data_IF_442401587833
#
_entry.id   IF_442401587833
#
_cell.length_a   1.000
_cell.length_b   1.000
_cell.length_c   1.000
_cell.angle_alpha   90.00
_cell.angle_beta   90.00
_cell.angle_gamma   90.00
#
_symmetry.space_group_name_H-M   'P 1'
#
loop_
_entity.id
_entity.type
_entity.pdbx_description
1 polymer ?
#
# COMPACT_ATOMS: atom_id res chain seq x y z
N UNK A 1 -12.21 -37.54 -13.03
CA UNK A 1 -13.89 -37.49 -12.77
C UNK A 1 -14.57 -36.59 -12.29
N UNK A 2 -14.13 -35.68 -11.84
CA UNK A 2 -15.17 -34.36 -11.44
C UNK A 2 -14.56 -33.47 -12.51
N UNK A 3 -14.14 -33.32 -13.62
CA UNK A 3 -13.95 -32.22 -14.60
C UNK A 3 -14.86 -32.62 -15.63
N UNK A 4 -15.21 -34.44 -15.98
CA UNK A 4 -15.94 -34.20 -16.44
C UNK A 4 -18.05 -34.40 -15.98
N UNK A 5 -18.01 -34.57 -15.21
CA UNK A 5 -18.66 -33.90 -14.03
C UNK A 5 -19.33 -32.75 -14.85
N UNK A 6 -18.60 -31.76 -14.39
CA UNK A 6 -19.03 -30.52 -14.04
C UNK A 6 -18.74 -29.95 -15.68
N UNK A 7 -18.41 -30.51 -16.40
CA UNK A 7 -19.05 -30.52 -18.23
C UNK A 7 -19.79 -30.85 -18.53
N UNK A 8 -20.34 -31.91 -18.36
CA UNK A 8 -21.49 -32.21 -18.49
C UNK A 8 -22.60 -32.10 -17.78
N UNK A 9 -22.65 -31.16 -16.60
CA UNK A 9 -23.65 -30.62 -15.80
C UNK A 9 -23.77 -29.62 -16.56
N UNK A 10 -23.03 -28.58 -17.39
CA UNK A 10 -23.13 -26.98 -17.90
C UNK A 10 -22.05 -26.37 -17.45
N UNK A 11 -21.45 -26.69 -16.39
CA UNK A 11 -20.62 -25.68 -15.45
C UNK A 11 -19.86 -24.38 -15.68
N UNK A 12 -20.72 -23.16 -15.84
CA UNK A 12 -19.74 -21.95 -16.87
C UNK A 12 -19.23 -20.99 -15.56
N UNK A 13 -18.07 -21.20 -15.25
CA UNK A 13 -17.93 -20.09 -14.21
C UNK A 13 -17.07 -18.87 -14.84
N UNK A 14 -17.66 -17.70 -14.48
CA UNK A 14 -16.54 -16.59 -15.28
C UNK A 14 -15.75 -16.06 -14.38
N UNK A 15 -14.66 -16.47 -14.24
CA UNK A 15 -13.44 -16.17 -13.03
C UNK A 15 -13.07 -14.70 -13.04
N UNK A 16 -13.16 -14.59 -14.52
CA UNK A 16 -12.50 -12.96 -14.23
C UNK A 16 -13.34 -12.01 -13.56
N UNK A 17 -14.72 -12.08 -13.16
CA UNK A 17 -15.65 -10.83 -12.84
C UNK A 17 -15.20 -11.52 -11.30
N UNK A 18 -15.10 -12.55 -10.38
CA UNK A 18 -15.09 -12.85 -9.19
C UNK A 18 -13.89 -11.98 -8.52
N UNK A 19 -12.68 -11.73 -8.71
CA UNK A 19 -11.68 -10.48 -7.93
C UNK A 19 -11.68 -9.09 -7.73
N UNK A 20 -13.04 -9.19 -9.04
CA UNK A 20 -12.97 -7.33 -9.71
C UNK A 20 -14.11 -6.56 -9.36
N UNK A 21 -14.13 -5.36 -8.59
CA UNK A 21 -15.57 -4.74 -8.78
C UNK A 21 -15.40 -3.10 -9.81
N UNK A 22 -15.76 -2.67 -9.51
CA UNK A 22 -16.13 -0.95 -10.00
C UNK A 22 -15.65 -0.39 -9.34
N UNK A 23 -14.11 0.42 -9.34
CA UNK A 23 -13.56 0.97 -8.36
C UNK A 23 -13.54 2.59 -8.62
N UNK A 24 -14.35 3.41 -7.39
CA UNK A 24 -13.99 5.08 -7.69
C UNK A 24 -13.11 5.59 -6.75
N UNK A 25 -12.18 6.20 -7.35
CA UNK A 25 -11.12 6.74 -6.87
C UNK A 25 -11.58 8.42 -6.75
N UNK A 26 -11.03 9.22 -5.62
CA UNK A 26 -11.14 10.87 -5.92
C UNK A 26 -10.07 11.50 -5.32
N UNK A 27 -9.36 12.63 -5.68
CA UNK A 27 -8.45 13.45 -4.50
C UNK A 27 -9.56 14.71 -4.07
N UNK A 28 -8.74 15.42 -3.25
CA UNK A 28 -9.09 16.59 -2.70
C UNK A 28 -7.60 17.59 -2.30
N UNK A 29 -7.77 18.47 -2.66
CA UNK A 29 -6.85 19.34 -2.29
C UNK A 29 -6.89 20.78 -1.77
N UNK A 30 -6.57 21.49 -0.36
CA UNK A 30 -7.08 22.72 -0.19
C UNK A 30 -5.46 23.24 0.07
N UNK A 31 -5.33 24.03 -0.39
CA UNK A 31 -4.11 25.56 -0.56
C UNK A 31 -4.98 26.76 0.00
N UNK A 32 -4.33 27.08 1.34
CA UNK A 32 -4.72 28.54 2.06
C UNK A 32 -3.43 29.37 2.13
N UNK A 33 -3.23 30.90 1.78
CA UNK A 33 -2.66 31.50 1.75
C UNK A 33 -2.61 33.12 2.26
N UNK A 34 -1.75 33.33 3.10
CA UNK A 34 -2.15 34.86 3.98
C UNK A 34 -0.38 35.52 3.96
N UNK A 35 -0.57 36.55 4.65
CA UNK A 35 0.53 37.35 4.67
C UNK A 35 0.58 39.15 4.75
N UNK A 36 1.59 39.55 4.45
CA UNK A 36 1.52 41.06 4.80
C UNK A 36 3.09 41.16 3.96
N UNK A 37 3.60 42.51 3.65
CA UNK A 37 4.88 43.32 2.89
C UNK A 37 5.64 42.20 3.45
N UNK A 38 6.31 41.59 4.31
CA UNK A 38 7.18 40.85 4.47
C UNK A 38 7.02 39.40 5.35
N UNK A 39 5.64 38.86 4.99
CA UNK A 39 5.97 37.90 5.43
C UNK A 39 4.61 37.36 4.66
N UNK A 40 5.07 36.06 4.12
CA UNK A 40 4.24 35.34 3.50
C UNK A 40 4.00 33.80 3.98
N UNK A 41 2.93 33.28 4.16
CA UNK A 41 2.50 32.39 4.58
C UNK A 41 1.38 31.02 3.89
N UNK A 42 1.40 30.02 3.95
CA UNK A 42 0.78 29.00 3.28
C UNK A 42 0.89 27.52 3.85
N UNK A 43 -0.48 27.51 3.91
CA UNK A 43 -1.02 25.72 4.51
C UNK A 43 -1.81 25.27 3.54
N UNK A 44 -1.04 23.71 2.74
CA UNK A 44 -1.78 22.82 1.89
C UNK A 44 -2.03 21.85 2.52
N UNK A 45 -3.34 21.06 2.31
CA UNK A 45 -3.65 19.65 2.62
C UNK A 45 -4.19 18.95 1.80
N UNK A 46 -3.60 18.01 1.79
CA UNK A 46 -4.59 16.82 0.53
C UNK A 46 -4.77 15.34 1.10
N UNK A 47 -5.99 14.90 0.64
CA UNK A 47 -6.20 13.78 0.69
C UNK A 47 -6.45 13.02 -0.82
N UNK A 48 -6.23 11.74 -1.08
CA UNK A 48 -6.15 10.92 -2.10
C UNK A 48 -6.88 9.59 -1.53
N UNK A 49 -7.96 9.36 -2.10
CA UNK A 49 -8.25 7.85 -2.21
C UNK A 49 -8.05 7.02 -3.38
N UNK A 50 -7.55 5.82 -3.53
CA UNK A 50 -7.16 5.38 -4.99
C UNK A 50 -7.79 3.98 -4.47
N UNK A 51 -8.64 3.39 -5.11
CA UNK A 51 -9.89 2.28 -4.71
C UNK A 51 -9.25 1.23 -6.41
N UNK A 52 -8.59 0.16 -6.21
CA UNK A 52 -8.27 -1.04 -6.87
C UNK A 52 -9.55 -1.19 -7.75
N UNK A 53 -9.20 -1.96 -8.59
CA UNK A 53 -10.11 -2.89 -9.37
C UNK A 53 -10.35 -4.13 -8.97
N UNK A 54 -9.02 -4.94 -8.31
CA UNK A 54 -9.53 -5.40 -6.85
C UNK A 54 -10.36 -5.35 -5.94
N UNK A 55 -10.82 -6.29 -5.80
CA UNK A 55 -11.76 -6.27 -4.55
C UNK A 55 -10.96 -6.05 -3.13
N UNK A 56 -11.12 -5.49 -2.33
CA UNK A 56 -10.57 -4.62 -0.84
C UNK A 56 -8.85 -4.45 -1.24
N UNK A 57 -8.49 -3.83 -2.30
CA UNK A 57 -7.20 -2.92 -2.53
C UNK A 57 -7.55 -1.85 -3.00
N UNK A 58 -6.48 -1.07 -2.31
CA UNK A 58 -6.28 0.48 -2.37
C UNK A 58 -5.10 1.29 -1.51
N UNK A 59 -5.03 2.37 -1.85
CA UNK A 59 -4.10 3.25 -1.59
C UNK A 59 -4.72 4.54 -1.02
N UNK A 60 -4.94 4.43 0.13
CA UNK A 60 -4.92 6.11 0.88
C UNK A 60 -3.88 6.74 1.35
N UNK A 61 -3.81 7.80 0.82
CA UNK A 61 -2.77 8.75 1.22
C UNK A 61 -3.27 10.76 1.63
N UNK A 62 -2.85 10.98 2.49
CA UNK A 62 -3.03 12.40 3.20
C UNK A 62 -1.56 13.01 3.76
N UNK A 63 -1.92 14.36 3.10
CA UNK A 63 -0.90 15.24 3.23
C UNK A 63 -0.78 16.33 3.89
N UNK A 64 -0.06 17.11 4.29
CA UNK A 64 0.10 18.67 5.04
C UNK A 64 1.25 19.20 5.04
N UNK A 65 1.11 20.48 4.57
CA UNK A 65 2.32 21.29 4.45
C UNK A 65 1.84 22.58 5.12
N UNK A 66 3.50 22.94 5.34
CA UNK A 66 3.30 24.60 5.74
C UNK A 66 4.19 25.32 5.18
N UNK A 67 4.15 26.44 4.72
CA UNK A 67 5.04 27.08 4.11
C UNK A 67 5.22 28.78 4.49
N UNK A 68 6.59 28.98 4.85
CA UNK A 68 6.65 30.55 5.48
C UNK A 68 7.28 30.92 4.60
N UNK A 69 7.75 32.63 4.07
CA UNK A 69 8.42 33.32 3.22
C UNK A 69 8.36 34.58 3.97
N UNK A 70 9.57 34.66 5.01
CA UNK A 70 10.10 36.17 5.86
C UNK A 70 11.13 36.91 4.81
N UNK A 71 10.71 38.29 5.10
CA UNK A 71 11.67 39.31 4.40
C UNK A 71 12.09 40.14 5.60
N UNK A 72 13.10 39.99 5.84
CA UNK A 72 13.86 40.72 6.96
C UNK A 72 14.38 42.44 6.42
N UNK A 73 13.68 43.59 6.01
CA UNK A 73 14.29 44.77 5.43
C UNK A 73 15.08 44.61 4.25
N UNK A 74 14.60 44.04 3.27
CA UNK A 74 15.21 43.48 2.07
C UNK A 74 16.54 43.15 1.90
N UNK A 75 17.26 42.63 2.98
CA UNK A 75 18.16 41.74 2.93
C UNK A 75 18.62 40.19 3.23
N UNK A 76 17.46 40.03 3.83
CA UNK A 76 17.32 38.93 4.20
C UNK A 76 16.06 37.89 3.71
N UNK A 77 15.84 36.98 3.25
CA UNK A 77 14.69 36.16 3.22
C UNK A 77 14.99 34.84 3.83
N UNK A 78 13.96 34.29 4.34
CA UNK A 78 14.32 33.11 4.98
C UNK A 78 13.33 31.94 4.59
N UNK A 79 13.08 31.20 3.93
CA UNK A 79 12.19 30.41 3.80
C UNK A 79 12.34 29.28 4.52
N UNK A 80 10.74 28.48 4.63
CA UNK A 80 10.73 27.33 5.44
C UNK A 80 9.69 26.58 4.79
N UNK A 81 10.06 25.27 4.39
CA UNK A 81 8.54 24.44 3.93
C UNK A 81 8.87 22.51 4.75
N UNK A 82 7.49 22.90 5.62
CA UNK A 82 7.41 21.48 6.45
C UNK A 82 6.38 20.60 5.71
N UNK A 83 6.28 19.30 5.78
CA UNK A 83 5.39 18.59 5.30
C UNK A 83 5.44 17.38 5.54
N UNK A 84 4.32 16.49 5.85
CA UNK A 84 4.11 15.48 6.48
C UNK A 84 3.06 14.56 5.68
N UNK A 85 3.56 13.63 5.45
CA UNK A 85 2.88 12.51 4.40
C UNK A 85 2.20 11.07 5.27
N UNK A 86 1.26 10.60 5.10
CA UNK A 86 0.89 9.41 5.71
C UNK A 86 0.34 8.57 4.51
N UNK A 87 0.83 7.42 3.91
CA UNK A 87 0.00 6.37 3.10
C UNK A 87 -0.21 5.11 3.96
N UNK A 88 -1.26 4.69 3.43
CA UNK A 88 -1.98 3.19 3.98
C UNK A 88 -2.27 2.97 2.83
N UNK A 89 -1.27 1.75 1.77
CA UNK A 89 -1.75 0.95 0.60
C UNK A 89 -1.94 -0.48 1.57
N UNK A 90 -2.92 -1.36 1.10
CA UNK A 90 -3.99 -2.52 1.27
C UNK A 90 -3.94 -3.50 -0.20
N UNK A 91 -3.61 -4.43 -0.08
CA UNK A 91 -3.28 -5.40 -1.54
C UNK A 91 -4.41 -6.78 -0.97
N UNK A 92 -4.74 -6.91 -2.29
CA UNK A 92 -6.21 -7.99 -2.05
C UNK A 92 -6.04 -8.83 -1.60
N UNK A 93 -7.18 -9.59 -0.53
CA UNK A 93 -7.20 -10.82 -0.27
C UNK A 93 -7.51 -11.67 -1.20
N UNK A 94 -8.08 -11.31 -2.50
CA UNK A 94 -8.26 -12.13 -3.53
C UNK A 94 -6.92 -12.72 -4.53
N UNK A 95 -5.67 -12.20 -4.02
CA UNK A 95 -4.66 -12.54 -4.91
C UNK A 95 -4.34 -11.67 -5.83
N UNK A 96 -3.99 -11.94 -6.92
CA UNK A 96 -3.46 -11.95 -8.59
C UNK A 96 -4.54 -12.00 -9.20
N UNK A 97 -4.97 -11.17 -9.98
CA UNK A 97 -5.84 -11.35 -11.46
C UNK A 97 -5.90 -12.48 -12.02
N UNK A 98 -4.45 -12.67 -12.12
CA UNK A 98 -3.64 -14.07 -13.12
C UNK A 98 -3.94 -14.86 -12.90
N UNK A 99 -4.15 -15.07 -11.33
CA UNK A 99 -4.76 -16.44 -10.63
C UNK A 99 -6.01 -17.20 -11.46
N UNK A 100 -7.02 -15.70 -11.66
CA UNK A 100 -8.78 -16.69 -11.72
C UNK A 100 -8.25 -16.22 -13.46
N UNK A 101 -7.30 -15.68 -14.15
CA UNK A 101 -7.51 -15.86 -15.94
C UNK A 101 -6.77 -17.10 -16.27
N UNK A 102 -6.34 -17.85 -15.18
CA UNK A 102 -5.94 -19.43 -15.57
C UNK A 102 -7.11 -20.31 -15.00
N UNK A 103 -8.10 -19.82 -14.57
CA UNK A 103 -9.26 -21.05 -14.12
C UNK A 103 -9.66 -21.57 -15.76
N UNK A 104 -10.03 -22.66 -15.35
CA UNK A 104 -11.00 -23.32 -16.34
C UNK A 104 -12.52 -22.52 -16.35
N UNK A 105 -13.36 -22.29 -17.06
CA UNK A 105 -14.43 -22.24 -16.83
C UNK A 105 -15.10 -23.02 -16.42
N UNK A 106 -15.11 -24.79 -16.31
CA UNK A 106 -15.68 -26.03 -15.67
C UNK A 106 -15.33 -25.99 -14.37
N UNK A 107 -14.61 -25.14 -13.48
CA UNK A 107 -13.96 -25.18 -12.48
C UNK A 107 -15.24 -24.86 -11.39
N UNK A 108 -15.47 -25.56 -10.41
CA UNK A 108 -16.84 -25.10 -9.72
C UNK A 108 -16.27 -23.65 -8.26
N UNK A 109 -17.31 -22.89 -8.15
CA UNK A 109 -16.67 -22.12 -6.81
C UNK A 109 -17.14 -22.87 -5.23
N UNK A 110 -18.47 -23.46 -5.58
CA UNK A 110 -18.91 -23.53 -4.59
C UNK A 110 -19.50 -25.16 -4.58
N UNK A 111 -19.62 -26.10 -3.51
CA UNK A 111 -19.91 -27.21 -3.50
C UNK A 111 -21.76 -27.42 -3.95
N UNK A 112 -22.00 -28.97 -4.05
CA UNK A 112 -23.29 -28.94 -4.13
C UNK A 112 -24.32 -28.21 -2.91
N UNK A 113 -23.98 -28.17 -1.75
CA UNK A 113 -24.31 -27.73 -0.46
C UNK A 113 -24.19 -25.95 -0.96
N UNK A 114 -23.79 -25.34 -1.40
CA UNK A 114 -23.08 -24.01 -1.49
C UNK A 114 -21.97 -23.91 -0.22
N UNK A 115 -21.75 -24.53 -0.51
CA UNK A 115 -20.06 -24.22 0.44
C UNK A 115 -18.85 -23.52 -0.40
N UNK A 116 -18.01 -22.99 -0.26
CA UNK A 116 -16.52 -22.70 -1.39
C UNK A 116 -16.07 -23.71 -1.02
N UNK A 117 -15.77 -24.10 -2.24
CA UNK A 117 -14.70 -25.51 -2.08
C UNK A 117 -12.92 -24.48 -1.98
N UNK A 118 -12.67 -25.42 -1.15
CA UNK A 118 -11.20 -24.36 -0.95
C UNK A 118 -9.73 -25.17 -1.78
N UNK A 119 -10.42 -26.56 -3.01
CA UNK A 119 -9.49 -26.69 -4.03
C UNK A 119 -10.77 -27.21 -5.00
N UNK A 120 -10.35 -26.77 -6.16
CA UNK A 120 -10.88 -26.93 -7.64
C UNK A 120 -10.48 -28.28 -7.89
N UNK A 121 -11.26 -29.10 -9.12
CA UNK A 121 -10.67 -30.57 -9.51
C UNK A 121 -9.96 -30.81 -9.97
N UNK A 122 -8.77 -29.88 -10.52
CA UNK A 122 -7.38 -30.04 -10.85
C UNK A 122 -6.55 -30.36 -9.59
N UNK A 123 -7.17 -29.90 -8.61
CA UNK A 123 -5.95 -29.66 -7.29
C UNK A 123 -5.58 -28.80 -6.86
N UNK A 124 -5.66 -27.55 -7.83
CA UNK A 124 -5.46 -26.12 -7.24
C UNK A 124 -6.28 -25.57 -6.14
N UNK A 125 -5.68 -24.34 -5.84
CA UNK A 125 -6.75 -24.11 -4.28
C UNK A 125 -7.34 -22.70 -5.25
N UNK A 126 -8.66 -23.01 -4.82
CA UNK A 126 -9.39 -21.56 -5.20
C UNK A 126 -9.40 -20.60 -4.61
N UNK A 127 -9.17 -18.71 -5.40
CA UNK A 127 -8.20 -17.93 -5.01
C UNK A 127 -9.74 -17.59 -3.86
N UNK A 128 -10.44 -17.51 -4.70
CA UNK A 128 -12.06 -16.86 -3.30
C UNK A 128 -11.96 -17.43 -2.29
N UNK A 129 -11.67 -19.03 -1.83
CA UNK A 129 -11.63 -19.35 -0.70
C UNK A 129 -10.91 -18.49 0.49
N UNK A 130 -9.39 -18.20 0.18
CA UNK A 130 -9.03 -17.63 0.59
C UNK A 130 -8.88 -16.16 0.66
N UNK A 131 -10.05 -15.50 0.28
CA UNK A 131 -10.22 -14.22 0.52
C UNK A 131 -11.43 -14.16 1.26
N UNK A 132 -12.08 -14.53 1.49
CA UNK A 132 -12.76 -14.96 3.07
C UNK A 132 -11.93 -15.20 4.18
N UNK A 133 -11.09 -15.48 3.76
CA UNK A 133 -9.96 -15.79 5.23
C UNK A 133 -9.68 -14.12 5.88
N UNK A 134 -9.18 -14.01 7.28
CA UNK A 134 -9.20 -12.84 7.97
C UNK A 134 -7.75 -12.85 7.37
N UNK A 135 -7.19 -12.78 6.57
CA UNK A 135 -5.57 -12.72 5.62
C UNK A 135 -5.74 -10.89 5.32
N UNK A 136 -4.30 -10.79 5.59
CA UNK A 136 -4.44 -9.15 5.81
C UNK A 136 -2.33 -8.69 5.08
N UNK A 137 -2.43 -8.04 4.21
CA UNK A 137 -1.02 -7.61 3.57
C UNK A 137 -1.55 -6.10 3.07
N UNK A 138 -0.35 -5.19 4.22
CA UNK A 138 -0.71 -3.86 4.03
C UNK A 138 0.92 -2.91 4.38
N UNK A 139 0.77 -2.06 3.65
CA UNK A 139 1.85 -1.07 4.35
C UNK A 139 1.43 0.22 4.58
N UNK A 140 1.70 0.65 5.59
CA UNK A 140 1.97 2.17 5.92
C UNK A 140 3.25 2.92 6.02
N UNK A 141 3.26 3.97 4.78
CA UNK A 141 4.54 4.85 4.98
C UNK A 141 4.38 6.39 5.46
N UNK A 142 5.33 6.88 6.64
CA UNK A 142 4.79 8.20 7.11
C UNK A 142 6.16 8.66 6.74
N UNK A 143 5.89 10.22 5.97
CA UNK A 143 7.29 10.92 5.80
C UNK A 143 6.50 12.44 6.36
N UNK A 144 8.24 12.83 7.07
CA UNK A 144 7.83 13.75 7.72
C UNK A 144 9.32 14.67 6.83
N UNK A 145 9.12 15.82 6.33
CA UNK A 145 10.35 16.65 5.59
C UNK A 145 9.83 17.98 5.96
N UNK A 146 11.41 18.65 6.30
CA UNK A 146 11.66 19.86 6.12
C UNK A 146 12.37 20.69 5.39
N UNK A 147 12.41 22.15 4.87
CA UNK A 147 13.47 22.57 4.18
C UNK A 147 13.36 24.15 4.57
N UNK A 148 14.69 24.47 4.93
CA UNK A 148 15.18 25.81 5.49
C UNK A 148 15.83 26.41 4.26
N UNK A 149 15.77 27.52 4.02
CA UNK A 149 16.62 28.31 3.66
C UNK A 149 16.90 30.38 3.27
N UNK A 150 18.00 30.22 3.21
CA UNK A 150 18.13 31.65 4.38
C UNK A 150 18.83 31.99 2.75
N UNK A 151 18.41 33.59 2.56
CA UNK A 151 19.22 33.72 1.70
C UNK A 151 19.12 35.30 1.87
N UNK A 152 20.67 35.96 2.15
CA UNK A 152 21.62 36.94 2.54
C UNK A 152 21.97 37.88 1.45
N UNK A 153 21.29 38.70 0.93
CA UNK A 153 22.40 40.15 0.23
C UNK A 153 23.32 40.68 1.24
N UNK A 154 24.27 40.75 1.68
CA UNK A 154 25.22 41.34 2.64
C UNK A 154 25.27 42.67 2.32
N UNK A 155 25.98 42.75 0.61
CA UNK A 155 25.95 44.52 -0.01
C UNK A 155 26.03 43.68 -1.41
N UNK A 156 25.74 45.20 -2.33
CA UNK A 156 26.11 44.72 -3.86
C UNK A 156 27.25 43.89 -4.52
N UNK A 157 26.55 43.18 -5.35
CA UNK A 157 27.78 41.80 -5.68
C UNK A 157 27.95 40.70 -4.85
N UNK A 158 27.73 40.76 -3.62
CA UNK A 158 28.15 39.76 -2.14
C UNK A 158 27.04 39.02 -1.87
N UNK A 159 26.62 37.50 -2.33
CA UNK A 159 24.88 36.89 -1.81
C UNK A 159 25.59 36.27 -0.94
N UNK A 160 25.17 35.43 0.17
CA UNK A 160 25.47 34.27 1.22
C UNK A 160 24.00 33.46 0.79
N UNK A 161 24.00 32.47 0.49
CA UNK A 161 23.04 31.72 -0.17
C UNK A 161 22.91 30.23 1.25
N UNK A 162 22.57 29.89 2.45
CA UNK A 162 22.45 28.47 2.87
C UNK A 162 21.07 28.56 2.79
N UNK A 163 21.09 26.45 2.63
CA UNK A 163 20.04 25.73 2.38
C UNK A 163 20.06 24.48 3.09
N UNK A 164 18.99 23.95 3.81
CA UNK A 164 19.43 22.48 4.54
C UNK A 164 17.98 21.97 4.61
N UNK A 165 18.08 20.60 4.50
CA UNK A 165 17.06 19.56 4.22
C UNK A 165 16.66 18.68 5.23
N UNK A 166 15.86 18.07 5.65
CA UNK A 166 15.57 16.81 6.29
C UNK A 166 14.70 16.08 6.06
N UNK A 167 15.04 14.96 6.25
CA UNK A 167 13.75 13.89 5.58
C UNK A 167 13.95 12.58 6.64
N UNK A 168 12.71 12.63 7.17
CA UNK A 168 13.04 11.53 8.15
C UNK A 168 11.19 10.59 7.74
N UNK A 169 11.52 9.01 7.44
CA UNK A 169 10.60 8.29 7.00
C UNK A 169 10.29 6.92 8.03
N UNK A 170 8.93 6.26 7.94
CA UNK A 170 8.87 5.16 8.48
C UNK A 170 8.00 4.64 7.70
N UNK A 171 7.91 2.88 7.36
CA UNK A 171 7.69 2.27 7.09
C UNK A 171 7.32 1.20 7.71
N UNK A 172 6.09 1.06 7.85
CA UNK A 172 5.70 -0.58 8.82
C UNK A 172 4.44 -1.47 7.40
N UNK A 173 4.86 -2.36 7.49
CA UNK A 173 3.83 -3.58 6.55
C UNK A 173 3.44 -4.69 7.64
N UNK A 174 2.66 -5.38 7.51
CA UNK A 174 1.88 -6.68 8.17
C UNK A 174 1.48 -7.30 7.13
N UNK A 175 1.92 -8.59 6.88
CA UNK A 175 1.48 -9.39 5.98
C UNK A 175 1.29 -11.05 6.74
N UNK A 176 -0.26 -11.28 7.23
CA UNK A 176 -1.28 -12.01 8.27
C UNK A 176 -1.75 -13.39 7.10
N UNK A 177 -1.29 -14.69 6.94
CA UNK A 177 -1.87 -15.85 6.55
C UNK A 177 -2.79 -16.47 7.08
N UNK A 178 -3.36 -16.55 7.52
CA UNK A 178 -4.48 -17.67 8.03
C UNK A 178 -3.89 -19.02 8.50
N UNK A 179 -4.06 -19.96 9.42
CA UNK A 179 -3.83 -21.53 9.14
C UNK A 179 -4.90 -22.20 8.19
N UNK A 180 -6.06 -21.51 8.07
CA UNK A 180 -6.78 -22.15 7.55
C UNK A 180 -6.78 -21.90 6.12
N UNK A 181 -6.05 -21.26 5.38
CA UNK A 181 -5.33 -20.83 3.81
C UNK A 181 -5.28 -22.07 2.88
N UNK A 182 -5.68 -22.15 1.70
CA UNK A 182 -6.15 -23.42 1.01
C UNK A 182 -4.42 -23.86 0.54
N UNK A 183 -3.46 -23.16 1.06
CA UNK A 183 -1.95 -23.80 0.52
C UNK A 183 -1.57 -24.39 1.54
N UNK A 184 -2.26 -24.01 2.92
CA UNK A 184 -1.97 -25.18 4.13
C UNK A 184 -2.89 -26.60 4.16
N UNK A 185 -4.01 -26.34 3.36
CA UNK A 185 -4.71 -27.78 3.55
C UNK A 185 -3.81 -28.85 2.54
N UNK A 186 -2.82 -28.75 2.17
CA UNK A 186 -2.37 -29.59 1.71
C UNK A 186 -1.31 -31.05 2.74
N UNK A 187 -1.46 -32.26 2.20
CA UNK A 187 -1.29 -33.16 3.01
C UNK A 187 0.42 -33.57 2.40
N UNK A 188 0.93 -33.90 3.56
CA UNK A 188 2.53 -34.45 3.27
C UNK A 188 2.50 -35.73 3.90
N UNK A 189 3.23 -36.47 3.18
CA UNK A 189 3.63 -38.58 3.66
C UNK A 189 4.49 -38.04 4.76
N UNK A 190 3.70 -38.71 5.76
CA UNK A 190 4.22 -38.80 6.84
C UNK A 190 4.72 -40.27 6.82
N UNK A 191 6.13 -40.69 6.83
CA UNK A 191 7.36 -41.64 6.51
C UNK A 191 7.06 -42.73 8.08
N UNK A 192 6.80 -42.24 8.81
CA UNK A 192 6.58 -43.20 10.07
C UNK A 192 5.01 -44.37 10.18
N UNK A 193 4.00 -43.16 9.69
CA UNK A 193 2.74 -43.52 9.68
C UNK A 193 1.98 -44.05 8.19
N UNK A 194 3.27 -44.15 7.50
CA UNK A 194 3.10 -44.47 5.80
C UNK A 194 1.76 -43.71 5.22
N UNK A 195 1.18 -42.71 5.96
CA UNK A 195 -0.22 -42.54 5.59
C UNK A 195 0.05 -40.95 4.94
N UNK A 196 -0.61 -40.10 3.90
CA UNK A 196 -0.81 -38.80 4.09
C UNK A 196 -1.65 -38.22 4.92
N UNK A 197 -0.90 -37.05 5.80
CA UNK A 197 -1.49 -36.06 6.97
C UNK A 197 -1.12 -34.97 6.53
N UNK A 198 -2.18 -34.17 7.16
CA UNK A 198 -2.31 -32.76 7.03
C UNK A 198 -0.84 -31.73 8.23
N UNK A 199 -0.42 -30.85 7.56
CA UNK A 199 0.20 -30.07 8.56
C UNK A 199 -0.70 -29.96 9.70
N UNK A 200 0.30 -30.16 10.94
CA UNK A 200 -0.53 -29.77 12.32
C UNK A 200 -0.90 -28.21 12.20
N UNK A 201 -1.80 -28.25 13.03
CA UNK A 201 -2.29 -26.38 12.73
C UNK A 201 -1.10 -25.50 13.11
N UNK A 202 -0.70 -26.07 14.65
CA UNK A 202 0.45 -25.44 14.77
C UNK A 202 1.43 -24.74 14.03
N UNK A 203 1.71 -25.74 13.26
CA UNK A 203 2.63 -25.38 11.54
C UNK A 203 2.01 -24.61 10.90
N UNK A 204 0.73 -24.12 10.58
CA UNK A 204 0.45 -23.31 9.50
C UNK A 204 0.15 -21.92 9.71
N UNK A 205 -0.23 -21.40 8.69
CA UNK A 205 -0.18 -19.73 9.10
C UNK A 205 0.97 -19.38 9.39
N UNK A 206 1.38 -17.90 9.13
CA UNK A 206 2.31 -16.74 9.28
C UNK A 206 1.94 -15.67 9.64
N UNK A 207 2.81 -15.00 10.25
CA UNK A 207 2.85 -13.00 10.37
C UNK A 207 3.55 -12.73 10.50
N UNK A 208 4.18 -11.91 9.22
CA UNK A 208 5.41 -11.53 8.55
C UNK A 208 4.83 -9.86 8.93
N UNK A 209 5.80 -9.00 9.94
CA UNK A 209 6.22 -7.85 10.23
C UNK A 209 7.41 -7.22 9.39
N UNK A 210 7.53 -6.30 8.99
CA UNK A 210 8.56 -5.68 8.49
C UNK A 210 8.37 -3.89 8.80
N UNK A 211 9.26 -3.23 9.45
CA UNK A 211 9.49 -2.19 9.99
C UNK A 211 11.22 -1.34 9.69
N UNK A 212 10.75 -0.12 8.79
CA UNK A 212 11.91 0.11 8.59
C UNK A 212 11.55 2.11 8.92
N UNK A 213 13.31 2.54 8.98
CA UNK A 213 13.11 3.95 9.45
C UNK A 213 14.17 4.75 8.35
N UNK A 214 14.24 5.49 7.59
CA UNK A 214 14.92 6.75 7.10
C UNK A 214 15.40 7.68 7.70
N UNK A 215 16.38 8.25 7.61
CA UNK A 215 16.76 9.57 7.99
C UNK A 215 17.68 10.29 7.07
N UNK A 216 17.54 11.03 6.41
CA UNK A 216 18.46 11.75 5.78
C UNK A 216 18.53 13.46 5.70
N UNK A 217 19.62 13.75 5.60
CA UNK A 217 19.77 15.30 6.01
C UNK A 217 20.69 15.73 4.18
N UNK A 218 20.52 17.19 3.94
CA UNK A 218 21.38 17.86 3.40
C UNK A 218 21.49 19.12 3.27
N UNK A 219 22.68 19.37 3.00
CA UNK A 219 23.03 21.06 3.80
C UNK A 219 24.09 21.71 2.66
N UNK A 220 23.52 22.74 1.78
CA UNK A 220 25.04 23.53 1.50
C UNK A 220 24.96 25.19 1.48
N UNK A 221 25.95 25.34 1.29
CA UNK A 221 26.33 27.27 1.62
C UNK A 221 26.76 27.31 0.12
N UNK A 222 26.22 28.47 -0.70
CA UNK A 222 26.73 29.44 -1.67
C UNK A 222 27.00 30.62 -1.39
N UNK A 223 28.28 30.90 -1.67
CA UNK A 223 29.11 32.63 -1.43
C UNK A 223 29.06 32.98 -3.34
N UNK A 224 28.16 33.56 -3.42
CA UNK A 224 28.23 34.78 -4.87
C UNK A 224 28.76 36.44 -4.45
N UNK A 225 29.78 36.20 -5.46
CA UNK A 225 30.26 37.36 -5.52
C UNK A 225 30.55 38.52 -6.94
#
# INVERSE_FOLDING_TARGET
>A
YNRYKNIVEGVNTYWLSQPVKNAFSHAHSLFVEGGADNVRYGIDASYNQNKGVMKESGRDRFGLGFSLIYRIKDKITIKNYISYAHTHAYNSPYGSFSQYAKLNPYERIYNDNGELIPKLSDGDTNPLYDALLPNRNFTKDQEFREQLSVDWFIRDGLRLKGQMAIVKGETSGEIYKSPFSAEFLKTTYNSESRVQEYLPIAERGYLSMTDGASFSYDGNVTLNY
#
